data_IF_276785067701
#
_entry.id   IF_276785067701
#
_cell.length_a   1.000
_cell.length_b   1.000
_cell.length_c   1.000
_cell.angle_alpha   90.00
_cell.angle_beta   90.00
_cell.angle_gamma   90.00
#
_symmetry.space_group_name_H-M   'P 1'
#
loop_
_entity.id
_entity.type
_entity.pdbx_description
1 polymer ?
#
# COMPACT_ATOMS: atom_id res chain seq x y z
N UNK A 1 8.34 31.30 10.12
CA UNK A 1 6.80 30.28 9.71
C UNK A 1 6.56 28.47 10.32
N UNK A 2 5.55 28.29 10.19
CA UNK A 2 5.67 27.00 10.74
C UNK A 2 5.65 25.45 9.56
N UNK A 3 7.37 24.83 9.32
CA UNK A 3 7.49 24.50 8.20
C UNK A 3 6.57 23.06 8.29
N UNK A 4 6.39 22.65 9.75
CA UNK A 4 5.35 21.58 9.78
C UNK A 4 3.53 21.83 9.31
N UNK A 5 3.28 23.02 9.56
CA UNK A 5 2.04 23.50 8.86
C UNK A 5 1.87 23.83 7.56
N UNK A 6 3.23 23.96 6.89
CA UNK A 6 3.55 24.50 5.39
C UNK A 6 3.71 23.22 4.70
N UNK A 7 4.17 22.25 5.32
CA UNK A 7 3.88 20.38 4.54
C UNK A 7 2.50 20.20 4.81
N UNK A 8 1.58 20.61 5.79
CA UNK A 8 0.57 20.13 5.97
C UNK A 8 -0.59 20.94 4.97
N UNK A 9 -0.54 21.64 4.59
CA UNK A 9 -1.29 22.63 3.76
C UNK A 9 -1.06 22.38 1.96
N UNK A 10 0.57 21.90 1.91
CA UNK A 10 1.55 21.87 0.22
C UNK A 10 0.87 20.28 0.25
N UNK A 11 0.35 19.27 1.29
CA UNK A 11 0.14 18.03 0.83
C UNK A 11 -0.99 17.46 0.63
N UNK A 12 -1.47 16.38 -0.27
CA UNK A 12 -2.56 15.88 -0.01
C UNK A 12 -2.18 14.44 1.01
N UNK A 13 -2.92 13.89 1.75
CA UNK A 13 -2.93 12.57 2.69
C UNK A 13 -2.98 11.25 1.83
N UNK A 14 -3.72 11.42 0.75
CA UNK A 14 -3.84 10.23 -0.02
C UNK A 14 -2.39 9.86 -0.85
N UNK A 15 -1.83 10.60 -1.41
CA UNK A 15 -0.18 11.01 -1.83
C UNK A 15 0.38 10.49 -0.79
N UNK A 16 0.69 11.06 0.33
CA UNK A 16 1.68 10.40 1.49
C UNK A 16 1.10 8.98 1.91
N UNK A 17 -0.44 8.82 1.75
CA UNK A 17 0.18 7.34 2.17
C UNK A 17 0.01 6.06 1.03
N UNK A 18 -0.21 6.79 -0.59
CA UNK A 18 1.00 6.14 -1.22
C UNK A 18 2.34 6.24 -1.23
N UNK A 19 2.99 7.14 -0.81
CA UNK A 19 4.49 7.72 -0.76
C UNK A 19 5.15 6.43 0.49
N UNK A 20 3.78 5.68 1.45
CA UNK A 20 4.17 4.67 2.25
C UNK A 20 3.51 3.28 1.99
N UNK A 21 3.35 2.92 0.85
CA UNK A 21 2.69 1.92 0.33
C UNK A 21 1.35 1.40 0.85
N UNK A 22 0.43 2.30 1.20
CA UNK A 22 -0.56 1.99 1.55
C UNK A 22 -1.71 1.65 0.44
N UNK A 23 -1.71 0.41 0.25
CA UNK A 23 -2.49 -0.10 -1.04
C UNK A 23 -4.07 0.57 -0.24
N UNK A 24 -4.25 1.71 -0.55
CA UNK A 24 -6.15 1.88 -0.23
C UNK A 24 -6.98 1.35 -1.75
N UNK A 25 -8.41 1.14 -0.87
CA UNK A 25 -9.33 0.73 -2.16
C UNK A 25 -10.05 1.65 -2.72
N UNK A 26 -11.05 1.32 -3.42
CA UNK A 26 -11.77 2.97 -4.07
C UNK A 26 -12.81 4.15 -2.43
N UNK A 27 -13.13 3.18 -1.62
CA UNK A 27 -13.71 3.98 -0.37
C UNK A 27 -12.39 4.94 0.47
N UNK A 28 -11.19 4.79 0.31
CA UNK A 28 -9.75 4.98 0.76
C UNK A 28 -9.75 4.35 2.12
N UNK A 29 -10.00 3.01 2.17
CA UNK A 29 -9.80 1.94 3.07
C UNK A 29 -8.33 0.94 2.97
N UNK A 30 -7.91 0.61 3.61
CA UNK A 30 -6.95 -0.55 3.84
C UNK A 30 -6.80 -1.08 5.19
N UNK A 31 -6.04 -1.89 4.95
CA UNK A 31 -5.42 -3.08 6.25
C UNK A 31 -4.78 -1.77 7.02
N UNK A 32 -4.70 -2.04 8.38
CA UNK A 32 -3.94 -1.56 9.14
C UNK A 32 -2.01 -1.92 9.45
N UNK A 33 -1.27 -0.91 9.16
CA UNK A 33 -0.15 -1.45 9.30
C UNK A 33 0.59 -1.72 10.83
N UNK A 34 -0.23 -1.43 11.72
CA UNK A 34 -0.48 -1.04 13.04
C UNK A 34 -0.18 -2.16 14.09
N UNK A 35 -1.36 -2.87 13.22
CA UNK A 35 -1.65 -4.21 13.87
C UNK A 35 -2.21 -5.18 13.53
N UNK A 36 -1.96 -6.14 13.72
CA UNK A 36 -2.65 -7.65 12.51
C UNK A 36 -4.07 -7.79 12.99
N UNK A 37 -4.29 -7.66 11.77
CA UNK A 37 -6.43 -8.11 11.58
C UNK A 37 -6.49 -8.42 10.21
N UNK A 38 -7.65 -9.22 10.26
CA UNK A 38 -8.05 -9.58 8.47
C UNK A 38 -8.86 -8.18 7.48
N UNK A 39 -10.00 -7.84 8.31
CA UNK A 39 -10.82 -6.64 7.85
C UNK A 39 -9.74 -5.50 7.64
N UNK A 40 -9.99 -4.55 6.26
CA UNK A 40 -9.29 -3.46 6.13
C UNK A 40 -10.05 -2.12 7.59
N UNK A 41 -9.42 -1.58 8.85
CA UNK A 41 -10.13 -1.23 9.44
C UNK A 41 -9.21 0.85 9.59
N UNK A 42 -8.12 0.51 8.75
CA UNK A 42 -7.74 2.06 8.55
C UNK A 42 -8.39 2.84 7.18
N UNK A 43 -9.18 3.67 7.35
CA UNK A 43 -9.09 4.98 6.43
C UNK A 43 -8.11 6.31 6.72
N UNK A 44 -8.83 6.33 5.34
CA UNK A 44 -7.87 7.63 4.83
C UNK A 44 -9.17 8.73 4.58
N UNK A 45 -9.20 10.24 4.71
CA UNK A 45 -10.42 10.89 4.56
C UNK A 45 -9.50 11.76 3.92
N UNK A 46 -9.58 11.96 2.11
CA UNK A 46 -8.91 13.09 1.54
C UNK A 46 -9.76 14.47 1.81
N UNK A 47 -11.11 14.54 2.24
CA UNK A 47 -11.59 15.58 2.32
C UNK A 47 -11.27 16.83 3.75
N UNK A 48 -10.79 15.69 4.57
CA UNK A 48 -10.67 16.13 6.13
C UNK A 48 -9.23 16.08 6.47
N UNK A 49 -8.25 15.71 5.17
CA UNK A 49 -7.03 15.32 5.32
C UNK A 49 -6.54 14.49 6.66
N UNK A 50 -7.22 13.93 7.26
CA UNK A 50 -6.85 12.86 7.99
C UNK A 50 -7.26 11.50 7.94
N UNK A 51 -6.37 10.65 8.90
CA UNK A 51 -6.81 9.12 8.55
C UNK A 51 -6.96 8.55 10.24
N UNK A 52 -7.69 7.57 10.43
CA UNK A 52 -7.84 6.57 11.27
C UNK A 52 -8.08 5.33 11.39
N UNK A 53 -7.49 4.76 12.18
CA UNK A 53 -7.66 2.88 12.24
C UNK A 53 -8.93 3.03 13.51
N UNK A 54 -9.68 2.25 12.85
CA UNK A 54 -10.97 1.78 13.30
C UNK A 54 -10.79 0.64 14.82
N UNK A 55 -9.73 -0.28 14.25
CA UNK A 55 -9.24 -1.46 14.73
C UNK A 55 -7.83 -1.26 15.77
N UNK A 56 -7.18 -0.43 15.77
CA UNK A 56 -6.66 -0.06 16.99
C UNK A 56 -6.29 1.61 17.61
N UNK A 57 -7.44 2.05 17.26
CA UNK A 57 -7.63 3.56 17.77
C UNK A 57 -6.95 4.90 17.52
N UNK A 58 -5.54 3.95 16.85
CA UNK A 58 -4.55 5.34 15.67
C UNK A 58 -5.07 6.16 14.77
N UNK A 59 -4.92 7.63 14.60
CA UNK A 59 -5.29 7.98 13.72
C UNK A 59 -4.60 9.64 13.84
N UNK A 60 -4.53 10.34 13.06
CA UNK A 60 -3.85 11.98 13.02
C UNK A 60 -4.16 12.60 11.37
N UNK A 61 -2.83 13.29 11.01
CA UNK A 61 -2.68 13.65 9.81
C UNK A 61 -1.53 13.01 9.31
N UNK A 62 -1.59 13.65 7.63
CA UNK A 62 -0.42 13.26 7.10
C UNK A 62 1.15 13.01 8.07
N UNK A 63 1.31 14.02 8.79
CA UNK A 63 2.37 13.98 9.19
C UNK A 63 2.36 12.37 10.71
N UNK A 64 1.67 12.96 11.17
CA UNK A 64 1.48 11.77 12.55
C UNK A 64 1.05 9.82 11.61
N UNK A 65 1.00 10.07 10.24
CA UNK A 65 1.07 8.59 9.52
C UNK A 65 2.56 8.55 9.37
N UNK A 66 3.42 9.13 8.67
CA UNK A 66 4.98 8.94 9.01
C UNK A 66 5.39 8.96 9.86
N UNK A 67 5.30 9.68 11.21
CA UNK A 67 5.86 9.72 12.49
C UNK A 67 5.60 7.82 13.19
N UNK A 68 4.56 7.58 12.64
CA UNK A 68 4.10 6.65 13.73
C UNK A 68 4.41 5.17 12.51
N UNK A 69 4.61 5.71 11.00
CA UNK A 69 4.98 4.71 10.72
C UNK A 69 6.74 4.21 10.18
N UNK A 70 7.16 5.40 10.21
CA UNK A 70 8.68 5.04 9.95
C UNK A 70 9.38 5.86 11.59
N UNK A 71 8.38 5.75 13.01
CA UNK A 71 8.92 5.65 13.82
C UNK A 71 10.36 7.25 14.21
N UNK A 72 9.41 7.98 13.88
CA UNK A 72 10.62 9.43 13.98
C UNK A 72 9.73 10.78 14.03
N UNK A 73 10.38 11.96 14.43
CA UNK A 73 9.38 12.58 14.94
C UNK A 73 8.58 13.57 13.71
N UNK A 74 7.84 14.59 14.50
CA UNK A 74 7.05 15.39 13.48
C UNK A 74 7.91 16.21 12.78
N UNK A 75 9.33 16.44 13.02
CA UNK A 75 10.25 17.86 12.22
C UNK A 75 10.70 16.58 10.90
N UNK A 76 11.09 15.67 11.40
CA UNK A 76 11.55 14.57 10.34
C UNK A 76 10.56 14.07 9.12
N UNK A 77 9.56 13.88 9.91
CA UNK A 77 8.19 13.24 8.78
C UNK A 77 7.86 14.68 8.30
N UNK A 78 7.48 15.84 8.40
CA UNK A 78 7.55 17.06 7.61
C UNK A 78 8.78 16.71 6.81
N UNK A 79 9.87 16.85 6.76
CA UNK A 79 11.41 16.53 5.62
C UNK A 79 10.88 15.94 5.08
N UNK A 80 10.63 14.45 5.39
CA UNK A 80 10.41 13.45 4.69
C UNK A 80 9.33 13.73 3.55
N UNK A 81 8.39 13.88 4.13
CA UNK A 81 6.96 14.27 2.93
C UNK A 81 7.45 15.30 2.06
N UNK A 82 8.22 16.80 2.53
CA UNK A 82 8.62 17.45 1.75
C UNK A 82 9.74 16.93 0.50
N UNK A 83 10.71 16.14 1.05
CA UNK A 83 11.80 15.71 0.06
C UNK A 83 11.17 14.92 -0.96
N UNK A 84 10.17 14.41 -0.24
CA UNK A 84 9.85 12.71 -1.64
C UNK A 84 8.50 13.32 -2.13
N UNK A 85 8.37 14.17 -1.61
CA UNK A 85 7.09 14.79 -2.97
C UNK A 85 7.25 16.52 -3.53
N UNK A 86 8.23 16.51 -3.19
CA UNK A 86 9.16 17.70 -4.00
C UNK A 86 8.13 19.05 -3.70
N UNK A 87 7.58 19.10 -2.43
CA UNK A 87 7.22 19.98 -2.36
C UNK A 87 8.29 21.76 -2.18
N UNK A 88 9.60 21.42 -2.15
CA UNK A 88 10.36 22.56 -2.42
C UNK A 88 10.45 23.86 -0.84
N UNK A 89 10.21 23.02 0.09
CA UNK A 89 10.29 23.87 1.14
C UNK A 89 11.37 23.56 1.89
N UNK A 90 12.65 25.21 1.91
CA UNK A 90 14.03 24.86 2.70
C UNK A 90 13.40 24.53 4.19
N UNK A 91 14.06 22.98 4.39
CA UNK A 91 14.60 22.63 5.84
C UNK A 91 15.68 22.76 6.12
N UNK A 92 16.36 24.01 6.51
CA UNK A 92 17.43 24.55 7.30
C UNK A 92 17.47 23.70 8.86
N UNK A 93 18.56 23.17 8.78
CA UNK A 93 18.61 22.34 9.98
C UNK A 93 20.25 21.14 9.51
N UNK A 94 21.06 20.54 10.65
CA UNK A 94 22.05 19.86 10.41
C UNK A 94 21.75 18.74 9.34
N UNK A 95 22.54 18.30 8.44
CA UNK A 95 22.30 17.00 7.99
C UNK A 95 22.24 16.02 8.97
N UNK A 96 21.34 15.79 10.04
CA UNK A 96 20.82 15.16 10.35
C UNK A 96 20.07 13.55 9.53
N UNK A 97 20.65 12.72 9.07
CA UNK A 97 19.86 11.74 7.99
C UNK A 97 18.78 11.23 8.75
N UNK A 98 17.63 11.38 8.22
CA UNK A 98 16.55 10.70 8.69
C UNK A 98 16.72 9.04 8.93
N UNK A 99 17.01 9.16 9.88
CA UNK A 99 17.20 7.57 10.45
C UNK A 99 15.72 6.84 10.32
N UNK A 100 15.48 6.48 9.18
CA UNK A 100 14.22 5.98 9.27
C UNK A 100 14.18 4.26 9.39
N UNK A 101 13.55 3.68 10.60
CA UNK A 101 13.12 2.63 10.95
C UNK A 101 12.74 1.49 10.14
N UNK A 102 14.14 1.28 9.65
CA UNK A 102 14.16 0.34 8.08
C UNK A 102 13.72 -0.92 8.48
N UNK A 103 13.89 -1.50 10.08
CA UNK A 103 13.46 -2.96 10.17
C UNK A 103 11.40 -3.19 9.92
N UNK A 104 11.11 -1.89 11.05
CA UNK A 104 9.81 -1.45 10.88
C UNK A 104 9.18 -1.67 9.40
N UNK A 105 9.83 -0.72 8.74
CA UNK A 105 9.55 -0.50 6.94
C UNK A 105 9.45 -1.98 6.07
N UNK A 106 10.26 -2.80 6.52
CA UNK A 106 10.86 -4.27 6.21
C UNK A 106 9.78 -5.20 6.70
N UNK A 107 8.98 -5.11 7.50
CA UNK A 107 8.04 -6.26 8.37
C UNK A 107 6.92 -5.39 7.22
N UNK A 108 6.29 -4.54 7.52
CA UNK A 108 5.55 -4.01 7.24
C UNK A 108 5.34 -3.88 5.03
N UNK A 109 6.67 -3.94 4.67
CA UNK A 109 6.70 -4.69 3.13
C UNK A 109 6.15 -6.33 2.95
N UNK A 110 7.19 -6.85 3.85
CA UNK A 110 7.02 -8.16 3.67
C UNK A 110 5.21 -8.56 3.83
N UNK A 111 4.95 -7.93 4.82
CA UNK A 111 3.24 -8.58 5.14
C UNK A 111 2.62 -8.21 3.97
N UNK A 112 2.70 -7.08 3.45
CA UNK A 112 2.18 -6.13 2.20
C UNK A 112 2.40 -7.05 1.03
N UNK A 113 3.34 -7.60 0.94
CA UNK A 113 3.49 -8.45 0.00
C UNK A 113 3.33 -10.03 -0.18
N UNK A 114 2.93 -10.49 1.21
CA UNK A 114 2.31 -11.71 1.48
C UNK A 114 0.95 -11.32 1.23
N UNK A 115 0.25 -10.39 1.61
CA UNK A 115 -1.18 -10.00 1.67
C UNK A 115 -1.59 -10.40 0.19
N UNK A 116 -1.28 -9.34 -0.64
CA UNK A 116 -1.02 -9.17 -2.13
C UNK A 116 -0.71 -10.54 -2.53
N UNK A 117 0.13 -11.42 -2.42
CA UNK A 117 0.03 -13.37 -3.15
C UNK A 117 -0.93 -13.56 -2.50
N UNK A 118 -1.45 -13.42 -1.49
CA UNK A 118 -2.44 -14.66 -1.04
C UNK A 118 -3.67 -14.25 -1.45
N UNK A 119 -3.67 -12.96 -1.63
CA UNK A 119 -4.94 -12.60 -2.45
C UNK A 119 -5.25 -12.98 -4.08
N UNK A 120 -4.04 -12.11 -4.30
CA UNK A 120 -3.56 -12.59 -5.97
C UNK A 120 -4.02 -14.15 -6.44
N UNK A 121 -3.51 -14.89 -5.63
CA UNK A 121 -3.47 -16.27 -5.67
C UNK A 121 -5.21 -16.86 -5.43
N UNK A 122 -5.61 -16.01 -4.50
CA UNK A 122 -7.24 -16.54 -4.08
C UNK A 122 -8.24 -16.23 -5.68
N UNK A 123 -8.19 -14.91 -5.96
CA UNK A 123 -8.67 -14.23 -7.31
C UNK A 123 -8.57 -15.59 -8.31
N UNK A 124 -7.24 -16.12 -8.39
CA UNK A 124 -6.86 -17.04 -9.62
C UNK A 124 -8.02 -18.04 -9.73
N UNK A 125 -7.48 -18.70 -8.39
CA UNK A 125 -8.31 -20.11 -8.07
C UNK A 125 -10.12 -19.79 -8.26
N UNK A 126 -10.38 -18.91 -7.40
CA UNK A 126 -11.95 -18.48 -7.50
C UNK A 126 -12.28 -18.70 -8.92
N UNK A 127 -11.48 -18.19 -10.01
CA UNK A 127 -12.20 -17.54 -11.35
C UNK A 127 -12.21 -18.66 -12.55
N UNK A 128 -11.40 -19.79 -12.04
CA UNK A 128 -11.29 -21.05 -12.61
C UNK A 128 -12.48 -21.68 -12.26
N UNK A 129 -12.57 -22.17 -11.20
CA UNK A 129 -13.51 -22.74 -10.31
C UNK A 129 -15.01 -21.75 -11.01
N UNK A 130 -15.33 -20.88 -11.26
CA UNK A 130 -16.51 -19.95 -11.18
C UNK A 130 -17.19 -19.91 -13.34
N UNK A 131 -15.95 -20.19 -14.02
CA UNK A 131 -15.51 -19.63 -15.24
C UNK A 131 -16.49 -21.32 -16.09
N UNK A 132 -17.00 -20.78 -16.81
CA UNK A 132 -17.67 -21.72 -18.13
C UNK A 132 -16.70 -22.56 -18.58
N UNK A 133 -17.54 -22.92 -19.96
CA UNK A 133 -16.78 -23.83 -20.89
C UNK A 133 -15.85 -23.02 -21.28
N UNK A 134 -16.66 -21.69 -22.43
CA UNK A 134 -16.26 -21.06 -23.15
C UNK A 134 -15.07 -20.04 -22.80
N UNK A 135 -15.54 -19.66 -21.69
CA UNK A 135 -14.38 -18.75 -20.68
C UNK A 135 -13.05 -19.03 -20.47
N UNK A 136 -13.37 -20.95 -20.27
CA UNK A 136 -12.07 -21.77 -19.78
C UNK A 136 -11.43 -21.55 -21.26
N UNK A 137 -11.93 -21.82 -22.15
CA UNK A 137 -11.07 -22.31 -23.82
C UNK A 137 -10.32 -21.04 -24.17
N UNK A 138 -10.46 -19.60 -23.76
CA UNK A 138 -10.44 -18.25 -24.02
C UNK A 138 -8.83 -18.25 -23.17
N UNK A 139 -9.61 -18.33 -21.53
CA UNK A 139 -8.34 -17.22 -20.52
C UNK A 139 -7.87 -18.21 -19.38
N UNK A 140 -7.69 -19.75 -19.62
CA UNK A 140 -7.24 -20.58 -18.90
C UNK A 140 -5.81 -21.14 -19.19
N UNK A 141 -5.09 -21.02 -19.94
CA UNK A 141 -4.10 -21.12 -20.51
C UNK A 141 -3.13 -19.51 -19.78
N UNK A 142 -3.60 -18.74 -19.75
CA UNK A 142 -2.92 -17.43 -18.91
C UNK A 142 -3.12 -17.54 -17.45
N UNK A 143 -4.13 -18.13 -16.97
CA UNK A 143 -4.28 -18.12 -15.24
C UNK A 143 -3.84 -19.16 -15.19
N UNK A 144 -3.58 -20.65 -15.79
CA UNK A 144 -2.46 -21.62 -15.12
C UNK A 144 -1.00 -21.29 -15.23
N UNK A 145 -0.94 -20.60 -16.09
CA UNK A 145 1.06 -20.06 -16.31
C UNK A 145 0.69 -18.89 -15.08
N UNK A 146 0.04 -17.90 -14.50
CA UNK A 146 -0.32 -17.29 -13.16
C UNK A 146 -0.17 -18.40 -11.76
N UNK A 147 -0.83 -19.13 -11.85
CA UNK A 147 -0.99 -19.93 -10.68
C UNK A 147 0.17 -20.89 -10.78
N UNK A 148 0.91 -21.41 -11.77
CA UNK A 148 1.94 -21.94 -11.61
C UNK A 148 3.60 -21.00 -11.22
N UNK A 149 3.01 -19.98 -11.64
CA UNK A 149 4.27 -18.78 -10.75
C UNK A 149 3.72 -18.36 -9.79
N UNK A 150 2.96 -18.73 -8.66
CA UNK A 150 3.09 -18.66 -7.35
C UNK A 150 2.65 -19.75 -6.20
N UNK A 151 2.46 -20.64 -7.20
CA UNK A 151 2.96 -21.98 -6.22
C UNK A 151 4.40 -22.46 -6.55
N UNK A 152 5.12 -22.42 -7.78
CA UNK A 152 6.21 -23.16 -7.54
C UNK A 152 7.17 -21.95 -8.07
N UNK A 153 6.73 -20.95 -8.34
CA UNK A 153 7.57 -20.03 -8.27
C UNK A 153 8.51 -19.11 -7.05
N UNK A 154 9.43 -18.48 -7.06
CA UNK A 154 10.11 -18.36 -6.42
C UNK A 154 9.56 -16.58 -5.89
N UNK A 155 10.22 -16.01 -4.56
CA UNK A 155 9.86 -15.10 -4.15
C UNK A 155 9.93 -13.39 -5.31
N UNK A 156 10.91 -13.86 -6.01
CA UNK A 156 11.86 -13.24 -7.10
C UNK A 156 10.99 -12.66 -8.39
N UNK A 157 10.49 -14.03 -8.69
CA UNK A 157 9.46 -13.86 -9.61
C UNK A 157 8.16 -13.94 -9.46
N UNK A 158 7.58 -13.55 -7.78
CA UNK A 158 6.59 -13.35 -7.77
C UNK A 158 6.53 -11.87 -7.15
N UNK A 159 7.94 -11.25 -7.31
CA UNK A 159 7.70 -9.89 -6.89
C UNK A 159 7.81 -8.95 -8.66
N UNK A 160 8.57 -10.05 -9.48
CA UNK A 160 8.36 -9.36 -11.09
C UNK A 160 6.62 -9.11 -11.65
N UNK A 161 5.61 -9.91 -11.00
CA UNK A 161 4.18 -10.21 -10.96
C UNK A 161 3.28 -8.83 -10.34
N UNK A 162 4.01 -8.79 -9.19
CA UNK A 162 3.56 -7.77 -8.52
C UNK A 162 4.33 -6.52 -9.00
N UNK A 163 5.30 -6.15 -9.35
CA UNK A 163 5.53 -4.91 -10.21
C UNK A 163 4.93 -4.91 -11.74
N UNK A 164 4.22 -6.12 -12.56
CA UNK A 164 3.79 -5.96 -13.57
C UNK A 164 2.44 -5.53 -13.40
N UNK A 165 2.32 -4.25 -14.40
CA UNK A 165 0.96 -3.72 -14.49
C UNK A 165 -0.17 -4.40 -14.98
N UNK A 166 0.49 -5.32 -16.23
CA UNK A 166 -0.91 -6.13 -16.56
C UNK A 166 -0.91 -7.36 -15.74
N UNK A 167 -0.40 -7.75 -14.98
CA UNK A 167 -0.83 -9.02 -14.32
C UNK A 167 -1.38 -8.13 -13.24
N UNK A 168 -1.08 -7.12 -12.59
CA UNK A 168 -2.24 -6.36 -11.61
C UNK A 168 -3.84 -6.06 -12.18
N UNK A 169 -3.70 -5.98 -13.61
CA UNK A 169 -5.25 -5.14 -14.06
C UNK A 169 -6.15 -6.73 -14.23
N UNK A 170 -5.12 -7.58 -15.26
CA UNK A 170 -5.67 -8.98 -15.05
C UNK A 170 -6.56 -9.43 -13.70
N UNK A 171 -5.58 -9.91 -12.96
CA UNK A 171 -6.20 -9.98 -11.65
C UNK A 171 -7.88 -9.63 -11.00
N UNK A 172 -7.40 -7.63 -11.32
CA UNK A 172 -8.43 -6.76 -10.69
C UNK A 172 -9.85 -6.84 -11.85
N UNK A 173 -9.66 -7.54 -12.71
CA UNK A 173 -10.81 -7.60 -13.96
C UNK A 173 -11.53 -8.92 -13.01
N UNK A 174 -10.73 -9.99 -13.10
CA UNK A 174 -10.97 -11.09 -12.75
C UNK A 174 -11.98 -10.97 -11.42
N UNK A 175 -11.01 -9.99 -10.21
CA UNK A 175 -11.84 -9.78 -8.65
C UNK A 175 -13.00 -9.13 -9.35
N UNK A 176 -13.33 -8.36 -10.50
CA UNK A 176 -14.83 -7.40 -10.32
C UNK A 176 -15.56 -8.83 -11.06
N UNK A 177 -14.93 -9.96 -12.12
CA UNK A 177 -15.92 -10.53 -12.35
C UNK A 177 -16.84 -11.83 -11.77
N UNK A 178 -15.78 -12.55 -10.87
CA UNK A 178 -15.44 -13.79 -10.16
C UNK A 178 -15.23 -13.35 -8.41
N UNK A 179 -15.06 -12.46 -8.07
CA UNK A 179 -14.58 -12.33 -6.72
C UNK A 179 -15.87 -11.64 -5.58
#
# INVERSE_FOLDING_TARGET
MNKIKEVKELTNIIDVANLLGLNLNRAHFCKCPFHTENTASLSVSEKKQVWKCFGCGKGGDAINLVEDLLNINAYQAAKYINDNLGLGLDFKGKNDEIKINRYKQKQIAKQQFKKWENRSFQILCDSIHKMNFVEKDQELSIIDYYLEAFICGTDEEKIELYKDSSFRKKVDQLAKRYG
#
